data_IF_954653910677
#
_entry.id   IF_954653910677
#
_cell.length_a   1.000
_cell.length_b   1.000
_cell.length_c   1.000
_cell.angle_alpha   90.00
_cell.angle_beta   90.00
_cell.angle_gamma   90.00
#
_symmetry.space_group_name_H-M   'P 1'
#
loop_
_entity.id
_entity.type
_entity.pdbx_description
1 polymer ?
#
# COMPACT_ATOMS: atom_id res chain seq x y z
N UNK A 1 9.68 7.04 0.14
CA UNK A 1 9.24 8.15 0.70
C UNK A 1 9.41 9.12 0.94
N UNK A 2 10.98 9.60 0.90
CA UNK A 2 11.82 11.16 1.00
C UNK A 2 10.96 12.43 0.15
N UNK A 3 10.64 11.85 -1.26
CA UNK A 3 9.56 12.81 -1.98
C UNK A 3 8.42 12.92 -1.72
N UNK A 4 7.43 12.41 -0.53
CA UNK A 4 5.92 12.27 -0.13
C UNK A 4 6.43 13.24 0.68
N UNK A 5 5.59 14.49 1.07
CA UNK A 5 5.49 15.09 2.64
C UNK A 5 4.39 15.34 3.00
N UNK A 6 3.61 14.33 2.84
CA UNK A 6 2.25 14.53 3.17
C UNK A 6 1.25 15.55 3.31
N UNK A 7 1.36 16.66 2.12
CA UNK A 7 0.92 17.93 1.97
C UNK A 7 -0.15 17.75 1.10
N UNK A 8 -0.47 16.96 0.53
CA UNK A 8 -1.74 16.77 -0.57
C UNK A 8 -2.39 15.87 -0.66
N UNK A 9 -3.39 15.11 -0.71
CA UNK A 9 -3.93 13.89 -0.69
C UNK A 9 -3.42 12.80 -1.29
N UNK A 10 -2.69 12.91 -2.18
CA UNK A 10 -2.03 12.14 -3.15
C UNK A 10 -0.95 11.85 -2.70
N UNK A 11 -0.11 12.63 -1.59
CA UNK A 11 1.01 12.29 -1.54
C UNK A 11 0.72 11.40 0.07
N UNK A 12 -0.79 11.56 0.73
CA UNK A 12 -1.04 10.74 1.82
C UNK A 12 -1.05 9.22 1.34
N UNK A 13 -2.07 9.50 0.26
CA UNK A 13 -2.58 8.10 -0.65
C UNK A 13 -0.99 7.49 -1.26
N UNK A 14 0.00 7.87 -1.32
CA UNK A 14 1.20 7.26 -2.08
C UNK A 14 2.28 6.96 -0.64
N UNK A 15 1.93 7.48 0.47
CA UNK A 15 2.25 7.15 1.64
C UNK A 15 1.81 6.28 2.29
N UNK A 16 0.55 6.00 2.06
CA UNK A 16 -0.01 4.71 2.61
C UNK A 16 0.05 3.28 1.66
N UNK A 17 0.01 3.66 0.50
CA UNK A 17 0.20 2.86 -0.61
C UNK A 17 1.75 1.85 -0.38
N UNK A 18 2.68 2.72 -0.28
CA UNK A 18 3.95 2.44 -0.05
C UNK A 18 4.51 1.73 1.44
N UNK A 19 3.96 2.01 2.46
CA UNK A 19 3.43 1.09 3.25
C UNK A 19 3.08 0.26 3.43
N UNK A 20 1.98 -0.20 2.73
CA UNK A 20 1.30 -1.17 2.24
C UNK A 20 2.12 -2.18 2.03
N UNK A 21 2.85 -1.66 0.51
CA UNK A 21 4.09 -2.28 0.06
C UNK A 21 4.94 -2.92 1.09
N UNK A 22 5.54 -2.17 2.15
CA UNK A 22 6.35 -3.15 2.66
C UNK A 22 5.85 -3.93 4.01
N UNK A 23 4.92 -3.62 4.18
CA UNK A 23 3.73 -4.39 5.19
C UNK A 23 3.86 -5.80 4.42
N UNK A 24 3.95 -5.74 3.23
CA UNK A 24 3.08 -7.08 2.81
C UNK A 24 4.72 -7.91 2.92
N UNK A 25 5.87 -7.30 2.23
CA UNK A 25 7.30 -7.97 2.27
C UNK A 25 7.61 -8.48 3.98
N UNK A 26 7.63 -7.37 4.80
CA UNK A 26 7.61 -7.81 6.54
C UNK A 26 7.02 -8.89 7.24
N UNK A 27 5.37 -8.79 7.17
CA UNK A 27 4.59 -9.72 7.14
C UNK A 27 4.56 -11.19 6.88
N UNK A 28 5.05 -11.40 5.54
CA UNK A 28 5.14 -12.16 4.89
C UNK A 28 6.41 -13.02 4.72
N UNK A 29 7.74 -12.78 5.30
CA UNK A 29 8.65 -13.08 6.02
C UNK A 29 8.68 -14.80 6.53
N UNK A 30 9.45 -15.80 6.23
CA UNK A 30 9.40 -16.94 6.65
C UNK A 30 10.48 -17.23 7.63
N UNK A 31 10.79 -18.00 8.87
CA UNK A 31 11.79 -18.53 9.23
C UNK A 31 11.51 -19.59 8.43
N UNK A 32 13.00 -19.85 7.89
CA UNK A 32 14.00 -21.18 7.67
C UNK A 32 14.93 -21.69 8.47
N UNK A 33 14.84 -23.08 8.57
CA UNK A 33 16.31 -23.37 9.60
C UNK A 33 16.79 -24.86 8.39
N UNK A 34 18.42 -24.63 8.86
CA UNK A 34 19.07 -26.21 8.24
C UNK A 34 19.24 -26.84 9.35
N UNK A 35 19.10 -27.89 9.29
CA UNK A 35 20.13 -28.90 9.97
C UNK A 35 21.07 -29.31 10.47
N UNK A 36 21.87 -29.70 11.41
CA UNK A 36 23.19 -29.80 11.74
C UNK A 36 23.63 -30.95 12.51
N UNK A 37 22.71 -31.58 12.70
CA UNK A 37 22.73 -32.90 14.09
C UNK A 37 23.27 -33.99 12.91
N UNK A 38 23.96 -35.21 13.36
CA UNK A 38 24.36 -36.33 13.17
C UNK A 38 23.25 -37.33 11.90
N UNK A 39 23.98 -37.44 11.06
CA UNK A 39 23.38 -37.85 9.72
C UNK A 39 22.16 -37.20 9.02
N UNK A 40 22.36 -36.01 9.21
CA UNK A 40 21.40 -34.70 9.10
C UNK A 40 19.91 -34.56 10.05
N UNK A 41 20.27 -35.43 10.97
CA UNK A 41 19.19 -34.95 11.98
C UNK A 41 18.96 -33.37 12.00
N UNK A 42 18.04 -33.35 12.93
CA UNK A 42 17.53 -31.64 13.05
C UNK A 42 17.60 -31.59 14.64
N UNK A 43 18.39 -32.35 15.73
CA UNK A 43 18.75 -31.92 16.73
C UNK A 43 19.22 -30.66 16.94
N UNK A 44 20.16 -30.58 16.55
CA UNK A 44 21.04 -28.95 16.22
C UNK A 44 20.30 -28.40 14.78
N UNK A 45 19.80 -27.04 14.85
CA UNK A 45 19.29 -26.73 13.54
C UNK A 45 19.22 -25.00 13.91
N UNK A 46 20.00 -24.39 12.80
CA UNK A 46 20.35 -22.66 12.86
C UNK A 46 19.03 -21.99 12.18
N UNK A 47 18.26 -21.05 12.15
CA UNK A 47 17.48 -21.04 11.91
C UNK A 47 17.25 -19.59 11.44
N UNK A 48 16.81 -19.05 10.38
CA UNK A 48 17.20 -17.11 9.85
C UNK A 48 15.73 -16.90 9.60
N UNK A 49 15.37 -15.68 9.02
CA UNK A 49 14.27 -15.00 8.37
C UNK A 49 14.98 -14.96 7.22
N UNK A 50 13.42 -15.40 6.13
CA UNK A 50 14.20 -15.40 4.64
C UNK A 50 12.69 -14.53 4.61
N UNK A 51 12.86 -13.36 3.50
CA UNK A 51 12.01 -12.67 2.46
C UNK A 51 11.31 -14.09 1.53
N UNK A 52 9.53 -13.42 1.74
CA UNK A 52 9.36 -14.18 0.56
C UNK A 52 9.62 -14.26 -0.80
N UNK A 53 8.90 -15.14 -1.76
CA UNK A 53 9.29 -14.85 -3.07
C UNK A 53 8.49 -13.54 -3.73
N UNK A 54 9.19 -12.93 -4.49
CA UNK A 54 8.71 -11.47 -5.11
C UNK A 54 7.50 -11.68 -5.90
N UNK A 55 7.01 -13.05 -6.08
CA UNK A 55 6.00 -13.53 -6.87
C UNK A 55 4.82 -13.88 -6.03
N UNK A 56 5.33 -14.21 -4.89
CA UNK A 56 4.22 -14.46 -3.68
C UNK A 56 3.42 -12.67 -3.43
N UNK A 57 4.68 -12.40 -3.08
CA UNK A 57 4.31 -10.64 -2.70
C UNK A 57 3.39 -9.81 -3.80
N UNK A 58 4.04 -9.99 -5.52
CA UNK A 58 2.90 -9.94 -6.00
C UNK A 58 1.58 -10.14 -6.44
N UNK A 59 1.41 -11.50 -6.12
CA UNK A 59 0.21 -12.05 -5.89
C UNK A 59 -0.57 -11.45 -4.90
N UNK A 60 -0.16 -11.15 -3.37
CA UNK A 60 -0.62 -10.91 -2.35
C UNK A 60 -0.86 -9.39 -2.66
N UNK A 61 -0.09 -8.46 -3.03
CA UNK A 61 -0.05 -6.93 -3.71
C UNK A 61 -1.70 -7.11 -4.69
N UNK A 62 -1.53 -7.96 -6.19
CA UNK A 62 -2.73 -8.09 -6.70
C UNK A 62 -3.78 -8.18 -6.79
N UNK A 63 -4.27 -9.21 -5.53
CA UNK A 63 -5.53 -8.71 -4.62
C UNK A 63 -5.63 -8.39 -4.01
N UNK A 64 -4.81 -6.80 -3.30
CA UNK A 64 -5.02 -5.94 -2.59
C UNK A 64 -5.63 -4.83 -3.87
N UNK A 65 -4.61 -5.30 -5.23
CA UNK A 65 -5.35 -4.16 -6.26
C UNK A 65 -6.39 -4.31 -6.48
N UNK A 66 -7.00 -5.80 -6.43
CA UNK A 66 -8.62 -5.68 -7.17
C UNK A 66 -9.50 -5.43 -6.23
N UNK A 67 -9.55 -5.00 -4.58
CA UNK A 67 -10.31 -5.01 -3.27
C UNK A 67 -9.59 -4.25 -3.22
N UNK A 68 -9.19 -3.28 -3.77
CA UNK A 68 -8.60 -1.25 -3.48
C UNK A 68 -9.65 -0.38 -3.11
N UNK A 69 -10.10 -0.02 -1.97
CA UNK A 69 -10.74 1.23 -1.61
C UNK A 69 -10.68 2.37 -1.66
N UNK A 70 -11.50 3.03 -2.94
CA UNK A 70 -11.80 4.39 -3.21
C UNK A 70 -12.01 5.18 -1.58
N UNK A 71 -11.03 6.56 -2.09
CA UNK A 71 -10.90 7.16 -0.37
C UNK A 71 -10.91 8.57 -0.59
N UNK A 72 -11.03 9.27 0.34
CA UNK A 72 -11.45 11.30 0.52
C UNK A 72 -10.82 11.36 2.01
N UNK A 73 -10.61 12.57 2.39
CA UNK A 73 -10.19 13.23 3.30
C UNK A 73 -11.52 13.33 3.94
N UNK A 74 -11.58 13.45 4.91
CA UNK A 74 -12.73 14.40 6.05
C UNK A 74 -12.09 15.71 5.65
N UNK A 75 -13.68 16.19 5.26
CA UNK A 75 -12.75 17.81 5.47
C UNK A 75 -12.89 18.15 7.03
N UNK A 76 -11.47 18.28 7.62
CA UNK A 76 -10.71 18.83 8.78
C UNK A 76 -11.18 20.56 8.26
N UNK A 77 -12.56 20.45 8.88
CA UNK A 77 -13.11 22.08 9.17
C UNK A 77 -11.41 22.73 9.63
N UNK A 78 -11.38 23.54 8.83
CA UNK A 78 -10.05 24.16 8.82
C UNK A 78 -9.81 24.41 10.49
N UNK A 79 -8.44 24.14 10.37
CA UNK A 79 -7.93 24.04 11.82
C UNK A 79 -7.87 25.37 12.49
N UNK A 80 -9.01 26.00 13.27
CA UNK A 80 -8.84 27.33 13.75
C UNK A 80 -7.88 28.00 14.58
N UNK A 81 -6.68 28.77 13.84
CA UNK A 81 -5.55 29.02 14.13
C UNK A 81 -5.54 29.29 16.00
N UNK A 82 -5.49 28.25 16.77
CA UNK A 82 -5.81 28.55 18.00
C UNK A 82 -4.72 29.55 18.61
N UNK A 83 -4.69 31.06 18.28
CA UNK A 83 -3.49 31.84 18.77
C UNK A 83 -3.09 31.47 20.26
N UNK A 84 -2.02 30.73 20.07
CA UNK A 84 -1.60 30.41 21.87
C UNK A 84 0.15 31.12 21.78
N UNK A 85 -0.28 31.93 22.84
CA UNK A 85 0.66 32.83 23.13
C UNK A 85 0.99 32.24 24.43
N UNK A 86 1.55 30.86 24.64
CA UNK A 86 2.02 30.34 25.54
C UNK A 86 3.22 29.43 24.91
N UNK A 87 4.52 30.02 26.12
CA UNK A 87 5.78 29.69 25.92
C UNK A 87 5.92 27.95 26.50
N UNK A 88 5.73 27.38 26.08
CA UNK A 88 6.22 25.88 25.77
C UNK A 88 5.77 25.04 24.48
N UNK A 89 6.72 24.86 23.36
CA UNK A 89 6.63 23.78 22.51
C UNK A 89 7.36 22.71 23.05
N UNK A 90 5.67 21.92 23.87
CA UNK A 90 5.90 20.54 23.18
C UNK A 90 6.09 20.17 21.62
N UNK A 91 6.86 19.68 21.87
CA UNK A 91 7.62 18.74 20.17
C UNK A 91 6.71 17.28 20.43
N UNK A 92 5.52 17.64 19.41
CA UNK A 92 4.49 16.71 19.01
C UNK A 92 5.16 15.90 18.07
N UNK A 93 5.13 14.21 19.00
CA UNK A 93 6.49 13.20 18.41
C UNK A 93 6.10 13.05 16.88
N UNK A 94 7.28 13.23 16.09
CA UNK A 94 6.63 12.82 14.86
C UNK A 94 6.03 11.37 14.39
N UNK A 95 5.98 10.41 14.91
CA UNK A 95 4.76 9.46 14.93
C UNK A 95 3.73 9.59 14.51
N UNK A 96 3.02 10.93 15.38
CA UNK A 96 1.44 11.18 14.95
C UNK A 96 1.38 12.08 13.61
N UNK A 97 2.10 12.46 13.11
CA UNK A 97 1.95 13.30 11.41
C UNK A 97 1.81 12.11 10.50
N UNK A 98 2.19 11.15 11.01
CA UNK A 98 1.48 10.03 9.55
C UNK A 98 -0.19 9.20 10.17
N UNK A 99 -0.83 9.66 11.06
CA UNK A 99 -1.94 9.07 11.36
C UNK A 99 -2.87 10.04 11.14
N UNK A 100 -3.04 10.00 9.45
CA UNK A 100 -4.17 10.47 8.60
C UNK A 100 -5.23 9.73 8.31
N UNK A 101 -6.21 9.66 9.00
CA UNK A 101 -7.30 8.81 8.65
C UNK A 101 -8.01 9.32 7.32
N UNK A 102 -7.42 8.07 5.80
CA UNK A 102 -8.48 8.01 4.94
C UNK A 102 -9.69 7.46 5.22
N UNK A 103 -11.01 7.71 4.74
CA UNK A 103 -11.93 7.58 5.06
C UNK A 103 -12.53 7.02 3.43
N UNK A 104 -13.20 6.15 3.62
CA UNK A 104 -13.90 5.36 2.05
C UNK A 104 -14.83 6.24 1.75
N UNK A 105 -14.58 6.14 0.26
CA UNK A 105 -15.64 7.27 -0.05
C UNK A 105 -17.23 6.75 -0.18
N UNK A 106 -17.18 5.52 -0.21
CA UNK A 106 -18.71 4.55 0.10
C UNK A 106 -18.75 4.58 1.80
N UNK A 107 -19.78 5.22 2.61
CA UNK A 107 -20.29 4.87 3.95
C UNK A 107 -19.93 3.24 4.37
N UNK A 108 -20.61 2.63 3.64
CA UNK A 108 -21.04 1.08 3.77
C UNK A 108 -19.66 0.64 3.19
N UNK A 109 -18.65 1.17 3.10
CA UNK A 109 -17.48 0.13 2.88
C UNK A 109 -16.13 0.33 4.12
N UNK A 110 -15.67 -0.92 4.49
CA UNK A 110 -14.97 -0.88 5.18
C UNK A 110 -13.85 -0.22 4.83
N UNK A 111 -13.07 0.53 6.35
CA UNK A 111 -12.08 1.52 6.17
C UNK A 111 -10.37 0.61 5.86
N UNK A 112 -9.98 0.93 5.23
CA UNK A 112 -8.95 0.83 4.70
C UNK A 112 -7.67 -0.03 5.69
N UNK A 113 -7.14 -1.21 6.14
CA UNK A 113 -6.22 -1.40 6.93
C UNK A 113 -4.77 -0.84 6.31
N UNK A 114 -4.00 -1.13 7.24
CA UNK A 114 -2.61 -1.01 6.88
C UNK A 114 -1.58 -1.64 5.66
N UNK A 115 -2.41 -2.75 5.11
CA UNK A 115 -2.10 -3.72 4.06
C UNK A 115 -3.25 -3.65 2.94
N UNK A 116 -3.77 -2.51 3.18
CA UNK A 116 -4.94 -2.71 1.89
C UNK A 116 -4.49 -1.14 1.35
N UNK A 117 -4.44 -1.62 -0.19
CA UNK A 117 -4.52 -0.53 -0.99
C UNK A 117 -5.62 0.24 -1.39
N UNK A 118 -5.32 1.68 -1.69
CA UNK A 118 -5.91 2.74 -1.54
C UNK A 118 -6.27 3.94 -3.16
N UNK A 119 -7.35 4.57 -3.25
CA UNK A 119 -7.23 5.11 -4.47
C UNK A 119 -8.52 6.37 -4.49
N UNK A 120 -7.88 7.48 -5.18
CA UNK A 120 -8.57 8.79 -5.34
C UNK A 120 -9.36 8.68 -6.25
N UNK A 121 -8.98 8.71 -7.82
CA UNK A 121 -9.56 8.61 -8.90
C UNK A 121 -9.72 7.96 -9.23
N UNK A 122 -11.01 7.66 -10.48
CA UNK A 122 -11.16 6.47 -11.41
C UNK A 122 -10.52 6.48 -11.96
N UNK A 123 -9.85 5.28 -12.34
CA UNK A 123 -8.85 4.62 -13.81
C UNK A 123 -9.42 5.18 -14.82
N UNK A 124 -8.12 5.92 -16.05
CA UNK A 124 -8.99 5.96 -17.38
C UNK A 124 -9.33 4.91 -18.12
N UNK A 125 -10.32 5.10 -19.38
CA UNK A 125 -10.10 3.90 -20.36
C UNK A 125 -8.97 4.05 -21.06
N UNK A 126 -8.37 2.28 -20.77
CA UNK A 126 -7.43 2.14 -21.42
C UNK A 126 -7.02 1.32 -22.81
N UNK A 127 -8.35 1.29 -23.48
CA UNK A 127 -8.51 0.80 -24.70
C UNK A 127 -8.31 1.16 -25.99
N UNK A 128 -8.42 2.28 -25.71
CA UNK A 128 -8.14 3.30 -26.99
C UNK A 128 -6.52 4.18 -26.85
N UNK A 129 -5.92 4.11 -27.53
CA UNK A 129 -4.54 4.86 -27.39
C UNK A 129 -4.91 6.87 -27.64
N UNK A 130 -4.24 6.89 -26.64
CA UNK A 130 -4.02 7.98 -25.48
C UNK A 130 -3.02 8.58 -25.30
N UNK A 131 -1.83 9.24 -25.94
CA UNK A 131 -0.76 10.15 -25.86
C UNK A 131 -0.56 10.94 -24.27
N UNK A 132 -1.38 11.38 -24.26
CA UNK A 132 -1.20 12.64 -23.40
C UNK A 132 -1.17 12.05 -21.94
N UNK A 133 -2.08 10.64 -21.92
CA UNK A 133 -1.74 10.05 -20.69
C UNK A 133 -1.19 8.83 -20.65
N UNK A 134 -0.08 8.87 -21.83
CA UNK A 134 0.69 7.90 -22.44
C UNK A 134 0.22 5.98 -22.27
N UNK A 135 -1.22 6.37 -22.52
CA UNK A 135 -1.97 5.02 -23.13
C UNK A 135 -1.79 4.66 -24.69
N UNK A 136 -0.95 3.51 -24.19
CA UNK A 136 -0.68 2.90 -25.89
C UNK A 136 -2.08 2.15 -26.33
N UNK A 137 -3.21 1.83 -25.84
CA UNK A 137 -4.60 1.46 -26.42
C UNK A 137 -3.96 -0.29 -25.89
N UNK A 138 -4.74 -1.30 -26.28
CA UNK A 138 -5.05 -2.86 -26.46
C UNK A 138 -5.07 -3.22 -28.01
N UNK A 139 -4.73 -2.67 -29.19
CA UNK A 139 -4.92 -3.17 -30.41
C UNK A 139 -3.15 -3.87 -30.40
N UNK A 140 -3.81 -5.34 -30.71
CA UNK A 140 -2.22 -6.10 -31.31
C UNK A 140 -1.65 -6.51 -30.10
N UNK A 141 -2.51 -6.15 -28.58
CA UNK A 141 -2.09 -6.97 -27.87
C UNK A 141 -2.12 -8.84 -27.98
N UNK A 142 -1.46 -9.84 -27.48
CA UNK A 142 -2.03 -11.11 -27.50
C UNK A 142 -3.01 -11.56 -25.91
N UNK A 143 -3.94 -12.51 -26.66
CA UNK A 143 -4.98 -12.86 -25.95
C UNK A 143 -5.32 -14.08 -25.88
N UNK A 144 -5.94 -14.69 -25.03
CA UNK A 144 -6.48 -15.62 -24.23
C UNK A 144 -7.75 -16.27 -25.09
N UNK A 145 -8.02 -16.63 -26.18
CA UNK A 145 -9.10 -16.96 -26.45
C UNK A 145 -10.28 -17.89 -25.82
N UNK A 146 -9.66 -19.00 -24.88
CA UNK A 146 -10.60 -19.48 -24.16
C UNK A 146 -11.13 -18.98 -22.77
N UNK A 147 -10.72 -17.85 -22.27
CA UNK A 147 -10.98 -16.87 -21.12
C UNK A 147 -12.66 -16.27 -21.57
N UNK A 148 -13.15 -16.14 -20.46
CA UNK A 148 -13.95 -15.34 -20.67
C UNK A 148 -13.87 -13.96 -20.67
N UNK A 149 -12.77 -13.03 -20.16
CA UNK A 149 -12.15 -12.23 -19.62
C UNK A 149 -12.74 -11.86 -18.46
N UNK A 150 -12.57 -10.61 -18.16
CA UNK A 150 -12.96 -9.99 -16.14
C UNK A 150 -14.62 -9.52 -16.20
#
# INVERSE_FOLDING_TARGET
DTGERAKTLREKMNLHNNEAGRMHVQTEMRQECKCHGMSGSCTVKTCWMRLPSFRSVGDALKDRFDGASRVMMPNTEVEVPVQRNDAAAHRVPRRDRYKFQLRPHNPDHKTPGVKDLVYLEPSPGFCEKNPRLGIPGTHGRACNDTSIGV
#
